data_IF_338969928423
#
_entry.id   IF_338969928423
#
_cell.length_a   1.000
_cell.length_b   1.000
_cell.length_c   1.000
_cell.angle_alpha   90.00
_cell.angle_beta   90.00
_cell.angle_gamma   90.00
#
_symmetry.space_group_name_H-M   'P 1'
#
loop_
_entity.id
_entity.type
_entity.pdbx_description
1 polymer ?
#
# COMPACT_ATOMS: atom_id res chain seq x y z
N UNK A 1 15.61 3.69 -29.78
CA UNK A 1 13.66 3.49 -29.48
C UNK A 1 13.76 2.26 -29.39
N UNK A 2 13.07 1.84 -27.86
CA UNK A 2 12.85 1.02 -27.73
C UNK A 2 10.95 0.44 -27.85
N UNK A 3 10.40 -0.85 -27.74
CA UNK A 3 9.23 -0.94 -27.61
C UNK A 3 8.92 -0.91 -26.27
N UNK A 4 7.84 -0.02 -25.96
CA UNK A 4 7.17 0.04 -24.59
C UNK A 4 5.81 -0.41 -24.93
N UNK A 5 4.78 -1.25 -23.92
CA UNK A 5 3.67 -1.66 -23.34
C UNK A 5 3.46 -0.73 -22.09
N UNK A 6 2.14 0.14 -22.16
CA UNK A 6 2.10 0.78 -21.13
C UNK A 6 0.61 0.02 -20.78
N UNK A 7 0.54 -0.05 -19.49
CA UNK A 7 -0.80 -0.09 -18.78
C UNK A 7 -1.96 1.04 -18.98
N UNK A 8 -2.43 0.91 -19.84
CA UNK A 8 -3.81 2.37 -19.80
C UNK A 8 -4.65 1.73 -19.17
N UNK A 9 -5.20 2.30 -17.89
CA UNK A 9 -6.34 2.23 -16.80
C UNK A 9 -7.19 2.70 -17.10
N UNK A 10 -7.51 3.92 -18.28
CA UNK A 10 -8.78 4.65 -18.46
C UNK A 10 -8.51 5.98 -17.49
N UNK A 11 -7.41 6.22 -16.77
CA UNK A 11 -6.83 7.19 -16.17
C UNK A 11 -5.93 8.48 -16.71
N UNK A 12 -6.06 9.10 -16.65
CA UNK A 12 -5.71 10.46 -16.61
C UNK A 12 -3.80 10.09 -17.03
N UNK A 13 -3.26 9.80 -15.53
CA UNK A 13 -1.79 9.35 -15.01
C UNK A 13 -1.43 8.66 -16.53
N UNK A 14 -2.00 7.48 -16.65
CA UNK A 14 -1.51 6.45 -17.94
C UNK A 14 -1.54 7.28 -19.03
N UNK A 15 -3.01 8.19 -19.49
CA UNK A 15 -3.06 8.54 -20.29
C UNK A 15 -2.03 9.18 -21.00
N UNK A 16 -1.49 10.14 -20.21
CA UNK A 16 -0.29 11.22 -20.58
C UNK A 16 1.14 10.66 -20.57
N UNK A 17 1.27 9.90 -19.44
CA UNK A 17 2.53 8.97 -19.51
C UNK A 17 2.66 8.03 -20.99
N UNK A 18 1.19 7.25 -21.44
CA UNK A 18 1.41 7.17 -23.58
C UNK A 18 2.01 7.88 -24.03
N UNK A 19 1.45 9.38 -24.03
CA UNK A 19 1.49 10.36 -24.49
C UNK A 19 3.28 10.77 -24.87
N UNK A 20 3.85 11.25 -23.50
CA UNK A 20 4.75 10.86 -23.41
C UNK A 20 6.16 9.93 -23.99
N UNK A 21 6.27 8.96 -24.02
CA UNK A 21 6.20 8.31 -24.40
C UNK A 21 6.40 7.59 -26.16
N UNK A 22 5.40 8.13 -26.65
CA UNK A 22 5.00 8.17 -28.06
C UNK A 22 5.80 9.69 -28.50
N UNK A 23 6.05 10.76 -27.27
CA UNK A 23 6.50 11.53 -27.87
C UNK A 23 8.14 11.83 -27.93
N UNK A 24 8.76 10.72 -26.39
CA UNK A 24 10.00 10.62 -26.77
C UNK A 24 10.37 9.41 -28.08
N UNK A 25 9.49 9.13 -28.84
CA UNK A 25 9.61 7.91 -29.94
C UNK A 25 9.45 6.72 -30.08
N UNK A 26 9.34 6.43 -28.76
CA UNK A 26 9.14 4.89 -28.69
C UNK A 26 8.03 4.52 -29.27
N UNK A 27 7.95 3.33 -29.78
CA UNK A 27 7.01 2.63 -30.17
C UNK A 27 6.18 1.83 -29.41
N UNK A 28 5.09 2.50 -28.74
CA UNK A 28 4.05 2.22 -27.98
C UNK A 28 2.79 1.43 -28.09
N UNK A 29 2.32 0.72 -27.35
CA UNK A 29 1.18 -0.40 -27.22
C UNK A 29 0.91 0.04 -25.74
N UNK A 30 -0.48 -0.06 -26.05
CA UNK A 30 -1.35 0.37 -24.91
C UNK A 30 -1.83 -1.10 -24.54
N UNK A 31 -1.99 -1.37 -23.38
CA UNK A 31 -2.67 -2.74 -22.51
C UNK A 31 -3.56 -2.25 -21.48
N UNK A 32 -4.94 -2.66 -21.48
CA UNK A 32 -5.75 -2.61 -20.54
C UNK A 32 -5.75 -3.91 -19.56
N UNK A 33 -5.98 -3.83 -18.34
CA UNK A 33 -5.90 -4.86 -17.81
C UNK A 33 -7.34 -5.92 -17.25
N UNK A 34 -7.91 -6.43 -16.99
CA UNK A 34 -9.33 -6.82 -16.71
C UNK A 34 -8.70 -7.64 -15.22
N UNK A 35 -8.37 -7.01 -14.77
CA UNK A 35 -8.03 -7.76 -13.25
C UNK A 35 -9.18 -8.14 -12.21
N UNK A 36 -10.29 -8.01 -12.75
CA UNK A 36 -11.20 -8.20 -11.38
C UNK A 36 -12.79 -7.97 -11.67
N UNK A 37 -13.68 -9.17 -11.81
CA UNK A 37 -15.22 -8.83 -12.03
C UNK A 37 -15.98 -9.71 -11.15
N UNK A 38 -17.02 -9.60 -10.35
CA UNK A 38 -17.77 -10.80 -9.73
C UNK A 38 -19.51 -10.37 -10.19
N UNK A 39 -19.36 -11.38 -10.87
CA UNK A 39 -21.08 -11.51 -11.48
C UNK A 39 -21.59 -11.77 -10.29
N UNK A 40 -21.73 -12.06 -9.09
CA UNK A 40 -22.15 -12.41 -8.05
C UNK A 40 -22.86 -11.18 -7.49
N UNK A 41 -22.06 -9.96 -7.56
CA UNK A 41 -22.38 -8.42 -6.52
C UNK A 41 -22.92 -7.25 -7.45
N UNK A 42 -23.29 -7.61 -8.25
CA UNK A 42 -23.99 -6.49 -8.92
C UNK A 42 -25.22 -6.36 -8.67
N UNK A 43 -25.46 -5.88 -7.31
CA UNK A 43 -26.72 -4.78 -7.24
C UNK A 43 -27.06 -4.09 -8.28
N UNK A 44 -26.13 -3.10 -9.04
CA UNK A 44 -25.96 -2.65 -10.27
C UNK A 44 -25.72 -3.26 -11.38
N UNK A 45 -26.50 -2.95 -12.62
CA UNK A 45 -25.79 -3.13 -13.83
C UNK A 45 -24.58 -2.64 -14.59
N UNK A 46 -23.72 -1.98 -13.92
CA UNK A 46 -23.11 -1.29 -14.21
C UNK A 46 -21.62 -2.23 -13.77
N UNK A 47 -21.08 -2.73 -14.82
CA UNK A 47 -19.57 -3.53 -14.79
C UNK A 47 -18.81 -2.37 -14.98
N UNK A 48 -17.71 -1.61 -13.98
CA UNK A 48 -17.03 -0.52 -13.80
C UNK A 48 -15.82 -0.16 -14.52
N UNK A 49 -15.10 -1.62 -14.78
CA UNK A 49 -14.58 -1.88 -16.08
C UNK A 49 -14.40 -1.66 -17.23
N UNK A 50 -15.87 -1.39 -17.64
CA UNK A 50 -16.23 -1.17 -19.14
C UNK A 50 -15.75 -0.02 -19.21
N UNK A 51 -16.36 1.33 -18.80
CA UNK A 51 -15.85 2.66 -18.73
C UNK A 51 -14.71 2.74 -18.91
N UNK A 52 -14.13 2.28 -17.95
CA UNK A 52 -12.08 2.88 -17.98
C UNK A 52 -11.79 2.05 -18.98
N UNK A 53 -12.07 0.63 -19.69
CA UNK A 53 -11.90 0.21 -20.66
C UNK A 53 -11.88 0.94 -22.14
N UNK A 54 -13.48 1.56 -21.88
CA UNK A 54 -13.44 2.36 -23.24
C UNK A 54 -13.08 3.89 -22.89
N UNK A 55 -12.57 4.37 -22.05
CA UNK A 55 -11.75 5.47 -21.77
C UNK A 55 -10.04 5.47 -22.41
N UNK A 56 -9.82 3.62 -22.14
CA UNK A 56 -8.44 3.79 -22.56
C UNK A 56 -8.55 3.43 -23.66
N UNK A 57 -10.01 3.02 -24.66
CA UNK A 57 -9.62 2.74 -26.29
C UNK A 57 -9.66 4.07 -26.63
N UNK A 58 -10.60 5.20 -26.23
CA UNK A 58 -10.29 6.57 -27.21
C UNK A 58 -9.33 7.34 -26.46
N UNK A 59 -8.66 6.99 -25.49
CA UNK A 59 -6.94 7.53 -25.36
C UNK A 59 -6.02 6.92 -26.92
N UNK A 60 -5.93 5.81 -26.66
CA UNK A 60 -5.06 4.80 -27.46
C UNK A 60 -5.60 5.19 -28.89
N UNK A 61 -6.90 5.54 -29.64
CA UNK A 61 -7.43 6.26 -30.81
C UNK A 61 -6.61 7.13 -30.90
N UNK A 62 -6.50 8.47 -29.79
CA UNK A 62 -6.42 9.82 -29.75
C UNK A 62 -4.86 9.52 -30.24
N UNK A 63 -4.37 8.72 -29.42
CA UNK A 63 -2.77 8.71 -29.79
C UNK A 63 -2.20 7.89 -30.69
N UNK A 64 -2.81 7.51 -31.38
CA UNK A 64 -3.02 6.40 -32.86
C UNK A 64 -1.83 5.45 -31.91
N UNK A 65 -1.82 4.75 -31.12
CA UNK A 65 -1.31 3.93 -30.58
C UNK A 65 -2.03 2.33 -30.66
N UNK A 66 -1.39 0.83 -31.17
CA UNK A 66 -2.01 -0.23 -30.59
C UNK A 66 -2.62 -0.36 -29.29
N UNK A 67 -3.80 -0.84 -29.29
CA UNK A 67 -4.53 -1.45 -27.94
C UNK A 67 -5.11 -2.60 -27.80
N UNK A 68 -4.90 -3.08 -26.57
CA UNK A 68 -5.67 -4.83 -26.71
C UNK A 68 -5.71 -4.84 -24.99
N UNK A 69 -6.94 -5.77 -24.42
CA UNK A 69 -7.55 -6.07 -23.55
C UNK A 69 -6.79 -7.29 -22.92
N UNK A 70 -6.15 -7.68 -21.78
CA UNK A 70 -5.88 -8.67 -20.75
C UNK A 70 -6.87 -9.37 -20.47
N UNK A 71 -7.45 -10.19 -19.90
CA UNK A 71 -8.21 -10.77 -18.48
C UNK A 71 -6.82 -11.40 -17.79
N UNK A 72 -6.80 -10.91 -16.57
CA UNK A 72 -5.81 -11.37 -15.66
C UNK A 72 -6.59 -11.71 -13.84
N UNK A 73 -8.37 -12.00 -14.79
CA UNK A 73 -8.87 -11.82 -13.49
C UNK A 73 -8.77 -13.20 -12.28
N UNK A 74 -8.58 -14.36 -12.97
CA UNK A 74 -7.68 -15.77 -12.22
C UNK A 74 -6.40 -15.52 -11.05
N UNK A 75 -5.40 -14.85 -11.98
CA UNK A 75 -4.30 -14.72 -11.24
C UNK A 75 -4.49 -13.82 -9.97
N UNK A 76 -5.39 -12.72 -10.23
CA UNK A 76 -5.79 -11.16 -9.49
C UNK A 76 -6.74 -11.99 -8.34
N UNK A 77 -7.58 -13.04 -8.74
CA UNK A 77 -8.26 -13.37 -7.64
C UNK A 77 -7.13 -14.34 -6.41
N UNK A 78 -6.67 -15.31 -6.97
CA UNK A 78 -5.57 -15.98 -6.46
C UNK A 78 -4.59 -14.90 -5.33
N UNK A 79 -3.80 -14.32 -6.30
CA UNK A 79 -2.49 -13.46 -5.41
C UNK A 79 -3.28 -12.37 -4.48
N UNK A 80 -4.32 -11.50 -4.78
CA UNK A 80 -4.83 -10.82 -4.44
C UNK A 80 -5.86 -10.92 -3.56
N UNK A 81 -7.42 -11.27 -3.99
CA UNK A 81 -8.51 -11.38 -3.71
C UNK A 81 -8.26 -12.45 -1.97
N UNK A 82 -8.07 -13.74 -2.65
CA UNK A 82 -7.77 -14.86 -1.52
C UNK A 82 -6.67 -14.34 -0.54
N UNK A 83 -5.59 -13.94 -1.12
CA UNK A 83 -4.67 -13.56 0.10
C UNK A 83 -5.54 -12.07 1.00
N UNK A 84 -5.66 -11.49 1.30
CA UNK A 84 -7.03 -10.13 1.27
C UNK A 84 -7.93 -10.80 2.56
N UNK A 85 -8.69 -11.78 1.99
CA UNK A 85 -9.58 -12.54 3.06
C UNK A 85 -8.71 -13.56 3.94
N UNK A 86 -7.33 -14.07 3.69
CA UNK A 86 -6.66 -14.63 4.46
C UNK A 86 -6.41 -13.78 5.48
N UNK A 87 -5.62 -12.54 5.29
CA UNK A 87 -5.16 -11.68 6.25
C UNK A 87 -6.15 -11.55 7.26
N UNK A 88 -7.39 -10.63 6.72
CA UNK A 88 -8.14 -10.29 7.77
C UNK A 88 -8.68 -11.32 8.24
N UNK A 89 -9.03 -12.63 7.83
CA UNK A 89 -9.41 -13.67 8.89
C UNK A 89 -8.58 -13.83 10.12
N UNK A 90 -7.41 -13.53 9.75
CA UNK A 90 -6.10 -13.74 10.75
C UNK A 90 -6.27 -12.52 11.90
N UNK A 91 -7.49 -11.50 11.37
CA UNK A 91 -7.15 -10.30 11.83
C UNK A 91 -5.94 -8.81 11.67
N UNK A 92 -5.45 -9.18 10.56
CA UNK A 92 -4.19 -8.57 10.23
C UNK A 92 -4.82 -7.62 8.91
N UNK A 93 -4.21 -6.33 9.00
CA UNK A 93 -4.88 -5.44 7.47
C UNK A 93 -4.20 -5.48 6.34
N UNK A 94 -3.96 -6.35 5.59
CA UNK A 94 -3.40 -5.91 3.95
C UNK A 94 -3.27 -4.96 3.54
N UNK A 95 -2.03 -4.68 2.61
CA UNK A 95 -2.43 -3.83 1.50
C UNK A 95 -2.13 -4.13 0.30
N UNK A 96 -3.40 -4.91 -0.18
CA UNK A 96 -3.71 -5.05 -1.93
C UNK A 96 -3.29 -4.43 -2.85
N UNK A 97 -3.03 -2.51 -2.47
CA UNK A 97 -2.16 -2.32 -3.90
C UNK A 97 -0.72 -2.62 -3.93
N UNK A 98 -0.13 -2.45 -2.73
CA UNK A 98 1.50 -2.59 -2.65
C UNK A 98 1.42 -4.23 -3.35
N UNK A 99 0.95 -5.07 -3.05
CA UNK A 99 0.78 -6.72 -3.78
C UNK A 99 0.57 -6.71 -5.26
N UNK A 100 -0.91 -5.36 -5.62
CA UNK A 100 -1.11 -5.77 -7.12
C UNK A 100 -0.04 -4.92 -7.93
N UNK A 101 0.62 -4.33 -7.20
CA UNK A 101 1.80 -3.68 -8.01
C UNK A 101 3.10 -4.95 -8.32
N UNK A 102 3.60 -5.65 -7.20
CA UNK A 102 4.40 -6.82 -7.38
C UNK A 102 3.85 -8.27 -8.37
N UNK A 103 2.70 -8.69 -7.89
CA UNK A 103 2.37 -10.12 -8.38
C UNK A 103 1.66 -9.50 -9.51
N UNK A 104 1.51 -8.34 -10.07
CA UNK A 104 0.53 -8.42 -11.32
C UNK A 104 0.73 -7.21 -12.30
N UNK A 105 0.90 -5.81 -11.86
CA UNK A 105 1.25 -4.90 -12.86
C UNK A 105 3.19 -5.25 -13.31
N UNK A 106 3.64 -5.74 -12.49
CA UNK A 106 5.41 -5.65 -12.41
C UNK A 106 5.78 -7.33 -12.45
N UNK A 107 4.35 -8.19 -12.79
CA UNK A 107 4.86 -9.50 -12.42
C UNK A 107 3.96 -9.99 -14.10
N UNK A 108 2.74 -10.49 -13.50
CA UNK A 108 2.02 -11.40 -15.06
C UNK A 108 2.19 -10.78 -15.81
N UNK A 109 1.08 -9.04 -15.70
CA UNK A 109 1.62 -8.12 -17.07
C UNK A 109 3.11 -7.59 -17.30
N UNK A 110 3.84 -7.53 -16.41
CA UNK A 110 5.01 -7.77 -17.16
C UNK A 110 5.78 -8.61 -17.93
N UNK A 111 5.26 -9.56 -17.64
CA UNK A 111 5.50 -11.30 -18.38
C UNK A 111 5.24 -11.14 -19.85
N UNK A 112 3.44 -11.16 -19.89
CA UNK A 112 2.50 -11.00 -21.26
C UNK A 112 3.25 -9.53 -21.62
N UNK A 113 3.73 -8.35 -21.50
CA UNK A 113 4.26 -7.60 -22.18
C UNK A 113 5.98 -7.77 -22.52
N UNK A 114 6.54 -8.57 -22.11
CA UNK A 114 7.91 -9.41 -22.60
C UNK A 114 7.76 -10.07 -23.47
N UNK A 115 6.60 -11.39 -23.60
CA UNK A 115 6.48 -12.19 -24.75
C UNK A 115 5.74 -11.35 -25.84
N UNK A 116 4.95 -10.43 -25.77
CA UNK A 116 5.09 -9.31 -26.99
C UNK A 116 5.45 -8.56 -27.31
N UNK A 117 6.63 -8.71 -27.25
CA UNK A 117 8.43 -8.02 -27.63
C UNK A 117 8.50 -6.71 -27.18
N UNK A 118 7.93 -6.44 -25.72
CA UNK A 118 8.00 -5.09 -25.39
C UNK A 118 9.51 -5.07 -24.73
N UNK A 119 10.65 -4.11 -24.79
CA UNK A 119 11.87 -4.01 -24.12
C UNK A 119 11.76 -3.65 -22.60
N UNK A 120 10.74 -2.64 -22.61
CA UNK A 120 10.35 -2.19 -21.15
C UNK A 120 8.37 -2.60 -21.29
N UNK A 121 8.30 -2.37 -19.81
CA UNK A 121 6.82 -2.05 -19.15
C UNK A 121 6.91 -0.51 -18.85
N UNK A 122 5.78 0.60 -19.22
CA UNK A 122 5.25 1.48 -18.59
C UNK A 122 4.02 1.56 -17.74
N UNK A 123 4.06 2.47 -16.47
CA UNK A 123 2.76 2.36 -15.98
C UNK A 123 2.48 4.07 -15.37
N UNK A 124 1.53 4.71 -15.34
CA UNK A 124 1.09 5.77 -14.99
C UNK A 124 1.58 6.29 -13.13
N UNK A 125 2.74 5.72 -12.63
CA UNK A 125 2.60 5.96 -11.22
C UNK A 125 3.66 7.42 -11.53
N UNK A 126 3.16 7.73 -10.16
CA UNK A 126 4.11 9.11 -9.60
C UNK A 126 5.19 8.46 -8.81
N UNK A 127 6.40 7.91 -9.66
CA UNK A 127 7.61 7.94 -9.02
C UNK A 127 8.92 8.05 -9.97
N UNK A 128 9.85 8.31 -9.55
CA UNK A 128 11.02 8.30 -10.81
C UNK A 128 11.54 7.08 -10.31
N UNK A 129 12.36 6.55 -11.26
CA UNK A 129 13.84 5.91 -11.73
C UNK A 129 14.71 6.41 -12.10
N UNK A 130 16.13 6.42 -11.20
CA UNK A 130 17.32 6.80 -11.97
C UNK A 130 18.54 5.28 -11.84
N UNK A 131 19.68 5.83 -12.30
CA UNK A 131 20.65 4.67 -12.29
C UNK A 131 21.58 4.80 -12.00
N UNK A 132 22.52 4.06 -11.20
CA UNK A 132 23.95 4.12 -10.67
C UNK A 132 24.30 2.61 -11.02
N UNK A 133 25.90 3.25 -11.28
CA UNK A 133 27.15 2.34 -11.71
C UNK A 133 27.99 1.80 -10.29
N UNK A 134 27.61 0.58 -9.85
CA UNK A 134 27.94 0.30 -8.54
C UNK A 134 29.21 -1.09 -8.80
N UNK A 135 30.45 -1.12 -8.82
CA UNK A 135 31.06 -2.23 -8.92
C UNK A 135 31.22 -3.26 -10.39
N UNK A 136 31.31 -1.84 -11.37
CA UNK A 136 30.79 -2.89 -12.69
C UNK A 136 29.25 -3.18 -12.60
N UNK A 137 28.44 -2.99 -12.20
CA UNK A 137 27.18 -3.77 -12.04
C UNK A 137 25.94 -2.35 -11.68
N UNK A 138 25.05 -2.62 -13.10
CA UNK A 138 24.12 -1.08 -13.35
C UNK A 138 22.83 -1.78 -12.04
N UNK A 139 22.49 -0.54 -11.09
CA UNK A 139 21.59 -0.63 -10.00
C UNK A 139 20.67 0.54 -10.43
N UNK A 140 19.50 -0.06 -10.17
CA UNK A 140 17.99 0.91 -10.47
C UNK A 140 17.68 0.90 -9.40
N UNK A 141 17.64 2.32 -8.91
CA UNK A 141 17.20 3.20 -7.70
C UNK A 141 15.64 3.41 -8.16
N UNK A 142 14.45 3.50 -6.93
CA UNK A 142 13.69 3.87 -7.18
C UNK A 142 13.48 5.48 -6.59
N UNK A 143 13.22 6.07 -7.34
CA UNK A 143 12.81 7.54 -6.21
C UNK A 143 11.40 7.93 -6.34
N UNK A 144 11.57 8.47 -4.88
CA UNK A 144 9.84 9.20 -4.58
C UNK A 144 9.36 10.44 -6.08
N UNK A 145 8.18 10.55 -6.18
CA UNK A 145 7.54 11.34 -7.31
C UNK A 145 7.84 12.59 -7.19
N UNK A 146 8.47 13.69 -7.69
CA UNK A 146 8.52 15.00 -7.96
C UNK A 146 7.55 15.77 -7.31
N UNK A 147 6.78 15.61 -7.39
CA UNK A 147 5.06 15.97 -6.30
C UNK A 147 4.84 14.99 -5.10
N UNK A 148 5.58 15.70 -4.13
CA UNK A 148 5.02 14.56 -2.80
C UNK A 148 4.19 14.28 -2.39
N UNK A 149 2.91 14.75 -2.77
CA UNK A 149 1.56 14.67 -2.74
C UNK A 149 0.73 13.44 -3.10
N UNK A 150 1.86 13.04 -4.20
CA UNK A 150 1.56 12.27 -5.44
C UNK A 150 2.02 10.64 -5.45
N UNK A 151 3.23 11.44 -5.11
CA UNK A 151 4.26 10.15 -4.57
C UNK A 151 3.63 8.89 -4.13
N UNK A 152 3.72 7.90 -5.19
CA UNK A 152 3.65 6.43 -5.40
C UNK A 152 4.51 5.75 -4.91
N UNK A 153 5.92 6.24 -4.55
CA UNK A 153 7.11 5.10 -4.50
C UNK A 153 6.84 3.99 -3.18
N UNK A 154 6.16 4.00 -2.66
CA UNK A 154 5.36 3.25 -1.45
C UNK A 154 4.77 2.03 -2.13
N UNK A 155 3.88 2.25 -3.30
CA UNK A 155 2.84 1.36 -3.69
C UNK A 155 3.60 0.32 -4.25
N UNK A 156 5.17 0.73 -4.87
CA UNK A 156 6.15 0.18 -5.62
C UNK A 156 7.48 -0.34 -4.54
N UNK A 157 7.32 -0.98 -3.05
CA UNK A 157 8.15 -0.38 -2.46
C UNK A 157 8.55 -2.13 -2.24
N UNK A 158 7.79 -3.09 -3.37
CA UNK A 158 8.05 -4.38 -3.25
C UNK A 158 8.72 -4.70 -4.39
N UNK A 159 8.96 -3.54 -5.29
CA UNK A 159 9.63 -3.30 -6.57
C UNK A 159 11.49 -4.24 -6.50
N UNK A 160 11.71 -5.56 -7.36
CA UNK A 160 12.75 -6.03 -7.13
C UNK A 160 13.85 -5.38 -8.53
N UNK A 161 14.77 -5.44 -8.29
CA UNK A 161 16.04 -5.20 -9.28
C UNK A 161 15.64 -5.06 -10.81
N UNK A 162 15.42 -6.68 -11.16
CA UNK A 162 15.29 -7.19 -12.19
C UNK A 162 13.61 -6.42 -12.94
N UNK A 163 12.69 -6.27 -12.43
CA UNK A 163 11.21 -5.44 -12.16
C UNK A 163 11.48 -4.27 -12.65
N UNK A 164 12.45 -3.24 -12.08
CA UNK A 164 12.80 -1.87 -12.12
C UNK A 164 13.57 -1.70 -13.81
N UNK A 165 14.52 -2.50 -13.59
CA UNK A 165 15.25 -3.10 -14.99
C UNK A 165 14.04 -2.69 -16.21
N UNK A 166 13.12 -3.58 -16.37
CA UNK A 166 12.12 -3.53 -17.27
C UNK A 166 11.01 -2.52 -16.90
N UNK A 167 11.26 -1.62 -16.06
CA UNK A 167 9.85 -0.21 -15.69
C UNK A 167 10.15 0.93 -16.03
N UNK A 168 9.44 1.90 -16.93
CA UNK A 168 9.16 3.40 -17.05
C UNK A 168 8.46 3.98 -16.56
N UNK A 169 8.11 4.92 -15.80
CA UNK A 169 7.76 6.15 -14.56
C UNK A 169 7.78 7.57 -15.80
N UNK A 170 6.77 7.61 -16.46
CA UNK A 170 7.16 9.20 -17.72
C UNK A 170 6.40 10.08 -17.01
N UNK A 171 5.61 9.89 -15.63
CA UNK A 171 5.48 10.94 -15.11
C UNK A 171 5.46 11.51 -13.86
N UNK A 172 6.98 10.62 -13.76
CA UNK A 172 7.43 11.03 -12.36
C UNK A 172 7.99 12.17 -11.47
N UNK A 173 8.49 12.71 -12.79
CA UNK A 173 9.07 14.27 -13.02
C UNK A 173 7.41 15.48 -13.72
N UNK A 174 6.46 15.22 -13.56
CA UNK A 174 5.28 15.70 -12.93
C UNK A 174 4.73 15.97 -11.97
N UNK A 175 4.26 17.33 -11.84
CA UNK A 175 3.39 17.32 -10.98
C UNK A 175 1.79 17.09 -11.31
N UNK A 176 0.73 16.80 -10.60
CA UNK A 176 -0.72 16.07 -11.13
C UNK A 176 -1.08 17.21 -11.89
N UNK A 177 -1.14 18.44 -11.46
CA UNK A 177 -1.72 19.69 -12.25
C UNK A 177 -0.65 19.44 -13.35
N UNK A 178 0.63 19.97 -14.20
CA UNK A 178 1.24 19.73 -14.95
C UNK A 178 0.61 18.10 -16.16
N UNK A 179 -0.10 17.15 -15.30
CA UNK A 179 -0.45 16.00 -15.92
C UNK A 179 -1.34 16.48 -16.24
N UNK A 180 -2.86 17.07 -15.58
CA UNK A 180 -3.86 17.48 -16.13
C UNK A 180 -3.96 18.46 -17.18
N UNK A 181 -2.86 19.61 -17.24
CA UNK A 181 -2.80 20.72 -17.94
C UNK A 181 -2.30 19.65 -19.56
N UNK A 182 -1.45 19.04 -19.19
CA UNK A 182 -1.62 18.07 -20.80
C UNK A 182 -2.34 17.39 -21.16
N UNK A 183 -2.99 17.01 -20.69
CA UNK A 183 -4.07 16.27 -20.71
C UNK A 183 -5.05 16.85 -21.42
N UNK A 184 -5.24 17.98 -20.98
CA UNK A 184 -6.58 18.88 -21.33
C UNK A 184 -6.23 19.84 -23.00
N UNK A 185 -4.54 19.86 -23.28
CA UNK A 185 -4.36 20.68 -24.20
C UNK A 185 -4.29 19.30 -25.38
N UNK A 186 -4.19 18.67 -24.68
CA UNK A 186 -4.42 17.11 -25.58
C UNK A 186 -6.02 16.75 -26.16
N UNK A 187 -6.57 17.19 -25.45
CA UNK A 187 -8.29 16.87 -25.46
C UNK A 187 -8.44 15.51 -25.58
N UNK A 188 -7.68 15.02 -23.77
CA UNK A 188 -7.71 13.53 -23.56
C UNK A 188 -9.29 13.70 -23.22
N UNK A 189 -9.93 12.47 -23.44
CA UNK A 189 -11.31 12.12 -22.65
C UNK A 189 -11.03 12.21 -21.10
N UNK A 190 -10.18 11.38 -20.58
CA UNK A 190 -9.57 11.75 -19.52
C UNK A 190 -9.43 12.56 -19.14
N UNK A 191 -9.14 14.08 -19.38
CA UNK A 191 -8.46 14.47 -18.71
C UNK A 191 -9.02 15.78 -17.82
N UNK A 192 -10.29 15.77 -17.60
CA UNK A 192 -11.17 15.80 -16.53
C UNK A 192 -11.84 14.90 -15.31
N UNK A 193 -11.77 13.49 -15.58
CA UNK A 193 -11.54 12.48 -14.79
C UNK A 193 -10.91 12.46 -13.59
N UNK A 194 -11.85 12.46 -12.60
CA UNK A 194 -11.45 12.06 -11.50
C UNK A 194 -10.71 10.84 -10.87
N UNK A 195 -9.39 11.15 -10.11
CA UNK A 195 -8.73 10.21 -9.72
C UNK A 195 -9.12 8.97 -9.01
N UNK A 196 -9.39 7.83 -9.26
CA UNK A 196 -9.72 6.54 -8.60
C UNK A 196 -9.65 6.64 -6.85
N UNK A 197 -10.40 6.03 -5.90
CA UNK A 197 -10.31 6.49 -5.29
C UNK A 197 -10.90 4.97 -4.09
N UNK A 198 -9.97 4.19 -3.00
CA UNK A 198 -10.72 3.26 -2.96
C UNK A 198 -10.02 2.03 -3.21
N UNK A 199 -9.59 0.75 -2.71
CA UNK A 199 -8.91 -0.02 -3.22
C UNK A 199 -9.42 -0.35 -5.08
N UNK A 200 -8.30 -0.68 -5.46
CA UNK A 200 -8.43 -0.61 -7.36
C UNK A 200 -9.48 -1.52 -7.99
N UNK A 201 -9.96 -2.62 -7.13
CA UNK A 201 -10.42 -3.76 -8.28
C UNK A 201 -11.33 -3.53 -6.94
N UNK A 202 -12.23 -2.78 -5.86
CA UNK A 202 -13.53 -2.95 -5.43
C UNK A 202 -14.35 -1.99 -5.96
N UNK A 203 -13.98 -1.04 -6.44
CA UNK A 203 -14.61 -0.35 -6.84
C UNK A 203 -15.19 1.12 -5.90
N UNK A 204 -16.80 1.45 -6.18
CA UNK A 204 -17.28 1.72 -5.45
C UNK A 204 -18.27 1.00 -4.47
N UNK A 205 -17.81 -0.76 -4.15
CA UNK A 205 -18.53 -0.97 -3.55
C UNK A 205 -17.51 -1.02 -1.87
N UNK A 206 -18.13 -1.10 -0.51
CA UNK A 206 -17.40 -0.50 0.63
C UNK A 206 -16.53 -1.93 1.18
N UNK A 207 -15.58 -1.58 1.80
CA UNK A 207 -14.58 -2.85 1.99
C UNK A 207 -15.44 -4.12 2.88
N UNK A 208 -16.22 -3.50 4.32
CA UNK A 208 -17.02 -3.97 5.08
C UNK A 208 -17.92 -5.19 4.07
N UNK A 209 -18.50 -4.59 2.95
CA UNK A 209 -19.41 -5.48 2.51
C UNK A 209 -18.82 -6.23 1.90
N UNK A 210 -17.68 -5.85 0.86
CA UNK A 210 -16.75 -6.89 0.53
C UNK A 210 -16.55 -8.01 0.88
N UNK A 211 -15.99 -7.78 2.22
CA UNK A 211 -15.24 -8.78 3.40
C UNK A 211 -16.36 -9.77 3.47
N UNK A 212 -17.71 -9.44 3.88
CA UNK A 212 -18.85 -10.45 4.12
C UNK A 212 -19.27 -11.54 3.10
N UNK A 213 -18.41 -11.68 1.96
CA UNK A 213 -19.06 -12.47 0.79
C UNK A 213 -17.89 -13.84 0.78
N UNK A 214 -17.27 -13.61 2.26
CA UNK A 214 -16.68 -15.10 2.51
C UNK A 214 -16.80 -15.06 3.77
N UNK A 215 -16.19 -14.11 4.86
CA UNK A 215 -15.87 -14.11 6.05
C UNK A 215 -17.32 -13.41 6.59
N UNK A 216 -17.99 -14.53 7.25
CA UNK A 216 -19.19 -14.25 7.70
C UNK A 216 -19.75 -13.04 9.28
N UNK A 217 -20.66 -12.34 8.96
CA UNK A 217 -20.83 -11.44 10.60
C UNK A 217 -20.38 -12.01 11.32
N UNK A 218 -20.00 -11.98 12.93
CA UNK A 218 -20.35 -12.51 13.77
C UNK A 218 -20.23 -11.32 14.95
N UNK A 219 -21.29 -11.15 15.54
CA UNK A 219 -21.94 -10.33 16.83
C UNK A 219 -20.61 -10.43 17.75
N UNK A 220 -19.91 -8.95 18.58
CA UNK A 220 -18.83 -9.07 19.11
C UNK A 220 -19.31 -7.99 19.86
N UNK A 221 -18.18 -7.64 20.91
CA UNK A 221 -18.30 -6.34 22.16
C UNK A 221 -17.43 -5.51 21.69
N UNK A 222 -17.76 -3.83 21.72
CA UNK A 222 -16.90 -2.97 21.86
C UNK A 222 -16.20 -2.68 23.18
N UNK A 223 -15.55 -2.32 23.75
CA UNK A 223 -14.75 -2.11 25.04
C UNK A 223 -13.96 -0.93 24.76
N UNK A 224 -14.50 -0.01 25.79
CA UNK A 224 -13.78 1.63 25.36
C UNK A 224 -12.36 1.47 26.46
N UNK A 225 -11.06 1.68 26.84
CA UNK A 225 -10.43 1.31 27.24
C UNK A 225 -9.97 2.92 27.76
N UNK A 226 -9.66 3.23 29.10
CA UNK A 226 -9.41 4.71 29.84
C UNK A 226 -7.85 4.95 28.95
N UNK A 227 -7.80 6.31 29.13
CA UNK A 227 -6.00 6.62 29.50
C UNK A 227 -5.36 6.34 29.82
N UNK A 228 -5.97 6.82 31.28
CA UNK A 228 -5.27 6.28 32.80
C UNK A 228 -5.25 5.03 33.15
N UNK A 229 -4.91 4.05 32.65
CA UNK A 229 -4.64 2.54 32.82
C UNK A 229 -3.07 2.55 33.19
N UNK A 230 -3.26 1.75 34.25
CA UNK A 230 -1.37 1.00 34.64
C UNK A 230 -0.73 0.57 33.42
N UNK A 231 -1.20 -0.20 32.35
CA UNK A 231 -0.95 -0.56 31.45
C UNK A 231 0.11 0.62 30.66
N UNK A 232 -0.26 2.04 30.60
CA UNK A 232 0.43 2.74 29.58
C UNK A 232 1.33 3.78 30.46
N UNK A 233 0.66 2.94 32.33
CA UNK A 233 1.98 4.27 32.92
C UNK A 233 3.05 3.16 32.90
N UNK A 234 4.11 2.97 32.79
CA UNK A 234 5.20 1.86 32.60
C UNK A 234 6.31 2.77 32.18
N UNK A 235 7.00 2.91 33.50
CA UNK A 235 8.69 3.00 33.99
C UNK A 235 9.11 2.20 32.75
N UNK A 236 10.13 3.29 31.78
CA UNK A 236 11.08 2.61 31.36
C UNK A 236 11.90 1.56 31.80
N UNK A 237 11.83 -0.09 31.77
CA UNK A 237 12.91 -0.38 32.73
C UNK A 237 14.02 -0.30 32.15
N UNK A 238 15.22 -0.50 32.95
CA UNK A 238 16.42 -0.49 32.70
C UNK A 238 16.33 -1.61 31.88
N UNK A 239 16.61 -1.79 30.26
CA UNK A 239 16.96 -2.62 29.47
C UNK A 239 18.40 -3.38 29.38
N UNK A 240 18.67 -5.00 29.80
CA UNK A 240 20.04 -5.27 29.39
C UNK A 240 21.02 -4.98 28.06
N UNK A 241 20.22 -5.36 27.25
CA UNK A 241 20.78 -5.10 26.36
C UNK A 241 19.60 -4.24 24.71
N UNK A 242 20.27 -3.59 23.78
CA UNK A 242 19.72 -2.82 22.71
C UNK A 242 17.93 -3.79 22.34
N UNK A 243 18.63 -5.27 22.18
CA UNK A 243 17.11 -6.12 21.68
C UNK A 243 16.30 -6.19 22.64
N UNK A 244 16.43 -6.50 23.71
CA UNK A 244 15.45 -6.26 24.62
C UNK A 244 14.40 -5.09 24.76
N UNK A 245 15.39 -4.04 24.49
CA UNK A 245 14.27 -2.50 24.63
C UNK A 245 13.42 -2.73 23.31
N UNK A 246 14.11 -3.07 21.93
CA UNK A 246 13.36 -2.76 20.72
C UNK A 246 11.98 -3.94 20.74
N UNK A 247 12.49 -5.26 21.59
CA UNK A 247 11.12 -6.05 21.90
C UNK A 247 10.11 -5.51 22.52
N UNK A 248 10.52 -5.27 23.96
CA UNK A 248 9.91 -4.48 24.34
C UNK A 248 9.28 -2.82 23.69
N UNK A 249 9.65 -1.82 23.11
CA UNK A 249 9.11 -1.04 21.92
C UNK A 249 8.51 -1.44 21.16
N UNK A 250 8.22 -2.43 20.77
CA UNK A 250 7.70 -2.97 19.14
C UNK A 250 6.41 -3.99 19.78
N UNK A 251 6.32 -4.26 21.20
CA UNK A 251 5.29 -5.01 21.74
C UNK A 251 4.16 -4.88 21.67
N UNK A 252 3.22 -5.65 21.39
CA UNK A 252 1.71 -5.52 21.13
C UNK A 252 1.48 -5.37 22.88
N UNK A 253 -0.09 -4.12 23.29
CA UNK A 253 -0.47 -4.35 24.37
C UNK A 253 -1.63 -5.26 24.38
N UNK A 254 -1.67 -6.02 25.22
CA UNK A 254 -2.47 -7.53 25.19
C UNK A 254 -3.86 -6.94 26.85
N UNK A 255 -5.01 -6.44 25.69
CA UNK A 255 -6.10 -5.92 26.29
C UNK A 255 -6.76 -7.75 26.66
N UNK A 256 -7.26 -6.90 28.12
CA UNK A 256 -8.70 -7.65 27.99
C UNK A 256 -9.57 -7.28 28.60
N UNK A 257 -10.87 -8.00 28.23
CA UNK A 257 -12.78 -7.50 28.44
C UNK A 257 -12.65 -6.78 30.34
N UNK A 258 -11.71 -7.23 31.28
CA UNK A 258 -11.84 -6.51 31.98
C UNK A 258 -11.26 -4.91 32.00
N UNK A 259 -10.28 -4.61 31.42
CA UNK A 259 -9.50 -3.44 31.61
C UNK A 259 -9.76 -2.43 31.04
N UNK A 260 -11.81 -2.71 30.43
CA UNK A 260 -12.27 -1.28 29.91
C UNK A 260 -14.09 -1.46 30.53
N UNK A 261 -15.24 -0.62 29.60
CA UNK A 261 -16.49 -0.97 29.53
C UNK A 261 -16.67 -0.94 28.58
N UNK A 262 -18.32 -2.09 28.08
CA UNK A 262 -18.70 -2.07 27.37
C UNK A 262 -19.45 -1.40 26.59
N UNK A 263 -19.13 -0.72 25.29
CA UNK A 263 -19.59 0.68 25.05
C UNK A 263 -20.67 0.22 24.15
N UNK A 264 -20.66 -0.70 22.98
CA UNK A 264 -21.26 -1.20 22.10
C UNK A 264 -20.90 -2.44 21.65
N UNK A 265 -21.54 -2.87 20.38
CA UNK A 265 -21.14 -4.23 19.88
C UNK A 265 -21.10 -3.80 17.71
N UNK A 266 -20.80 -4.86 17.61
CA UNK A 266 -20.08 -4.86 16.08
C UNK A 266 -20.70 -6.69 15.38
N UNK A 267 -20.18 -5.78 14.58
CA UNK A 267 -20.34 -7.27 12.99
C UNK A 267 -19.45 -8.49 13.19
N UNK A 268 -18.20 -8.14 13.73
CA UNK A 268 -16.70 -9.11 13.67
C UNK A 268 -15.48 -8.01 13.66
N UNK A 269 -14.68 -8.31 14.23
CA UNK A 269 -13.54 -7.45 14.84
C UNK A 269 -12.51 -7.26 13.42
N UNK A 270 -12.95 -8.34 12.82
CA UNK A 270 -11.68 -8.43 11.17
C UNK A 270 -12.64 -7.71 10.49
N UNK A 271 -13.03 -6.81 10.66
CA UNK A 271 -13.62 -5.40 9.38
C UNK A 271 -13.19 -4.20 9.96
N UNK A 272 -12.62 -4.16 11.19
CA UNK A 272 -12.38 -3.07 11.61
C UNK A 272 -10.85 -3.23 11.74
N UNK A 273 -9.84 -1.95 11.48
CA UNK A 273 -8.79 -1.66 11.26
C UNK A 273 -8.18 -0.55 12.39
N UNK A 274 -6.68 -1.17 13.27
CA UNK A 274 -6.33 -0.12 14.09
C UNK A 274 -5.96 1.10 13.90
N UNK A 275 -6.50 2.41 14.44
CA UNK A 275 -6.48 4.04 13.81
C UNK A 275 -8.25 4.04 13.36
N UNK A 276 -8.72 3.26 13.59
CA UNK A 276 -10.32 3.24 12.71
C UNK A 276 -11.30 3.94 13.68
N UNK A 277 -11.85 5.21 13.02
CA UNK A 277 -12.73 6.13 14.05
C UNK A 277 -13.74 6.04 13.51
N UNK A 278 -14.62 5.63 12.29
CA UNK A 278 -15.82 5.85 11.39
C UNK A 278 -16.06 3.79 11.59
N UNK A 279 -17.73 4.25 11.65
CA UNK A 279 -18.08 2.56 11.56
C UNK A 279 -18.46 1.90 12.48
N UNK A 280 -17.75 2.42 13.96
CA UNK A 280 -17.79 1.99 14.96
C UNK A 280 -19.41 1.85 15.42
N UNK A 281 -20.51 2.78 15.02
CA UNK A 281 -21.71 3.21 15.70
C UNK A 281 -21.80 3.39 17.22
N UNK A 282 -20.99 3.65 17.66
CA UNK A 282 -21.03 4.09 19.07
C UNK A 282 -20.65 5.81 19.24
N UNK A 283 -21.66 5.86 20.25
CA UNK A 283 -21.75 7.26 20.49
C UNK A 283 -21.84 7.90 21.87
N UNK A 284 -21.73 8.82 22.64
CA UNK A 284 -22.50 9.82 23.65
C UNK A 284 -20.79 9.30 24.53
N UNK A 285 -19.76 9.78 24.05
CA UNK A 285 -18.37 9.90 24.77
C UNK A 285 -17.90 11.36 24.25
N UNK A 286 -17.09 12.08 24.86
CA UNK A 286 -16.44 13.70 25.03
C UNK A 286 -16.08 13.61 24.11
N UNK A 287 -14.94 12.64 23.57
CA UNK A 287 -13.91 12.51 22.46
C UNK A 287 -14.23 10.99 21.34
N UNK A 288 -14.50 11.48 20.47
CA UNK A 288 -14.38 10.13 19.24
C UNK A 288 -13.40 8.75 19.49
N UNK A 289 -13.93 7.71 19.31
CA UNK A 289 -13.72 6.62 19.78
C UNK A 289 -12.38 6.48 18.80
N UNK A 290 -11.50 5.76 19.01
CA UNK A 290 -11.02 5.28 17.95
C UNK A 290 -10.32 3.54 18.07
N UNK A 291 -10.32 2.59 17.32
CA UNK A 291 -9.74 1.34 17.58
C UNK A 291 -8.55 1.07 17.65
N UNK A 292 -8.10 0.84 18.75
CA UNK A 292 -6.62 0.66 19.22
C UNK A 292 -5.97 -0.38 19.51
N UNK A 293 -7.28 -1.80 19.27
CA UNK A 293 -6.86 -3.02 18.81
C UNK A 293 -8.19 -3.74 18.50
N UNK A 294 -7.79 -4.93 17.90
CA UNK A 294 -8.46 -5.84 17.67
C UNK A 294 -8.37 -6.97 18.00
N UNK A 295 -9.25 -7.82 18.95
CA UNK A 295 -9.17 -9.43 18.96
C UNK A 295 -9.96 -10.55 18.08
N UNK A 296 -9.88 -10.81 17.12
CA UNK A 296 -10.42 -11.88 16.24
C UNK A 296 -10.82 -12.91 16.73
N UNK A 297 -10.08 -13.66 17.49
CA UNK A 297 -10.24 -14.71 18.36
C UNK A 297 -11.75 -14.93 19.75
N UNK A 298 -11.33 -13.49 20.26
CA UNK A 298 -12.33 -13.48 21.17
C UNK A 298 -13.42 -12.61 20.56
N UNK A 299 -13.61 -11.92 19.29
CA UNK A 299 -14.22 -11.26 18.84
C UNK A 299 -14.75 -9.65 19.42
N UNK A 300 -13.84 -8.98 19.93
CA UNK A 300 -13.85 -8.00 21.26
C UNK A 300 -12.88 -7.18 20.23
N UNK A 301 -13.61 -5.72 19.55
CA UNK A 301 -12.54 -4.69 19.55
C UNK A 301 -12.53 -3.62 20.82
N UNK A 302 -10.87 -3.26 20.89
CA UNK A 302 -11.08 -2.34 21.69
C UNK A 302 -10.77 -0.91 21.97
N UNK A 303 -11.45 0.01 21.95
CA UNK A 303 -11.29 1.36 21.79
C UNK A 303 -10.87 2.53 22.80
N UNK A 304 -10.40 3.72 22.05
CA UNK A 304 -10.22 4.27 23.29
C UNK A 304 -10.29 6.04 22.50
N UNK A 305 -10.76 6.66 23.68
CA UNK A 305 -11.09 8.35 23.30
C UNK A 305 -9.91 8.98 22.78
N UNK A 306 -10.05 9.67 21.79
CA UNK A 306 -9.15 10.72 21.02
C UNK A 306 -7.96 10.31 20.69
N UNK A 307 -7.92 11.11 19.15
CA UNK A 307 -6.35 10.89 18.63
C UNK A 307 -5.31 10.67 19.10
N UNK A 308 -5.24 10.92 20.21
CA UNK A 308 -3.67 10.83 21.18
C UNK A 308 -3.63 9.79 21.99
N UNK A 309 -4.56 9.16 22.08
CA UNK A 309 -4.71 7.59 22.84
C UNK A 309 -3.79 6.82 23.00
N UNK A 310 -2.63 6.87 24.28
CA UNK A 310 -1.86 5.96 24.09
C UNK A 310 -1.64 4.85 23.35
N UNK A 311 -2.75 4.06 23.91
CA UNK A 311 -2.97 2.94 22.76
C UNK A 311 -2.73 2.64 21.53
N UNK A 312 -2.85 3.77 20.87
CA UNK A 312 -2.82 3.97 19.55
C UNK A 312 -1.59 4.06 19.34
N UNK A 313 -0.41 4.61 19.89
CA UNK A 313 1.13 4.90 20.09
C UNK A 313 1.96 3.80 20.72
N UNK A 314 3.01 3.05 19.27
CA UNK A 314 4.20 2.23 19.96
C UNK A 314 5.33 3.50 19.14
N UNK A 315 6.63 3.32 19.48
CA UNK A 315 7.92 3.95 18.78
C UNK A 315 8.96 2.79 18.11
N UNK A 316 8.48 1.90 18.08
CA UNK A 316 9.33 0.35 17.32
C UNK A 316 8.08 -0.27 16.85
N UNK A 317 8.21 -1.02 15.40
CA UNK A 317 7.78 -2.37 15.14
C UNK A 317 8.78 -3.40 14.30
N UNK A 318 8.13 -4.50 14.11
CA UNK A 318 8.82 -5.70 13.29
C UNK A 318 8.47 -5.94 12.32
N UNK A 319 9.77 -6.36 11.62
CA UNK A 319 9.47 -7.07 10.12
C UNK A 319 10.42 -8.61 10.21
N UNK A 320 9.98 -9.38 10.18
CA UNK A 320 10.20 -10.60 10.01
C UNK A 320 10.81 -10.86 8.60
N UNK A 321 12.38 -11.72 8.83
CA UNK A 321 13.43 -12.50 7.28
C UNK A 321 12.50 -12.44 6.40
N UNK A 322 11.17 -13.46 6.44
CA UNK A 322 10.53 -13.74 5.35
C UNK A 322 9.68 -12.58 4.93
N UNK A 323 9.62 -11.50 5.39
CA UNK A 323 8.76 -10.33 5.19
C UNK A 323 9.65 -9.03 4.32
N UNK A 324 10.88 -9.36 4.44
CA UNK A 324 11.61 -8.20 4.37
C UNK A 324 12.08 -8.68 2.89
N UNK A 325 11.92 -6.70 2.08
CA UNK A 325 12.64 -6.40 0.94
C UNK A 325 13.66 -5.61 0.69
N UNK A 326 14.22 -5.54 0.23
CA UNK A 326 15.72 -4.79 -0.43
C UNK A 326 15.04 -4.47 -1.78
N UNK A 327 14.65 -3.39 -2.45
CA UNK A 327 15.44 -2.67 -3.13
C UNK A 327 16.54 -2.90 -3.93
N UNK A 328 17.49 -1.96 -2.72
CA UNK A 328 18.42 -1.72 -3.12
C UNK A 328 19.20 -2.96 -2.00
N UNK A 329 19.54 -4.19 -2.91
CA UNK A 329 20.30 -5.51 -2.20
C UNK A 329 21.36 -5.19 -2.01
N UNK A 330 22.09 -3.84 -2.45
CA UNK A 330 23.83 -4.02 -2.03
C UNK A 330 23.87 -2.97 -1.36
N UNK A 331 22.26 -2.23 -0.37
CA UNK A 331 22.18 -1.84 0.94
C UNK A 331 21.77 -2.63 1.76
N UNK A 332 21.52 -3.74 2.18
CA UNK A 332 20.79 -5.02 3.06
C UNK A 332 21.91 -5.12 4.27
N UNK A 333 21.34 -4.77 5.34
CA UNK A 333 22.05 -5.14 6.29
C UNK A 333 21.92 -6.28 7.22
N UNK A 334 23.51 -6.52 7.31
CA UNK A 334 23.86 -7.80 8.35
C UNK A 334 23.20 -7.70 9.67
N UNK A 335 23.19 -8.81 10.39
CA UNK A 335 22.99 -8.95 11.99
C UNK A 335 23.85 -8.19 12.35
N UNK A 336 22.92 -7.14 13.69
CA UNK A 336 23.82 -6.49 14.39
C UNK A 336 24.05 -4.97 13.53
N UNK A 337 23.97 -4.53 12.28
CA UNK A 337 23.84 -3.51 11.99
C UNK A 337 22.53 -2.71 12.29
N UNK A 338 23.17 -1.11 12.13
CA UNK A 338 22.56 -0.29 12.28
C UNK A 338 21.87 0.86 11.05
N UNK A 339 20.74 1.16 10.40
CA UNK A 339 20.99 2.22 9.62
C UNK A 339 19.92 3.21 9.91
N UNK A 340 20.46 4.72 9.96
CA UNK A 340 19.28 5.95 10.37
C UNK A 340 18.93 6.08 8.39
N UNK A 341 17.39 6.01 8.72
CA UNK A 341 16.49 6.21 7.72
C UNK A 341 15.74 7.14 7.52
N UNK A 342 14.58 7.61 6.82
CA UNK A 342 13.36 8.06 7.07
C UNK A 342 12.43 6.87 6.91
N UNK A 343 11.24 7.12 7.39
CA UNK A 343 10.39 5.49 7.06
C UNK A 343 8.95 6.28 7.02
N UNK A 344 7.93 5.59 6.59
CA UNK A 344 6.87 5.40 6.86
C UNK A 344 5.71 4.14 6.58
N UNK A 345 4.55 4.11 7.57
CA UNK A 345 3.96 2.97 7.64
C UNK A 345 2.57 2.94 6.96
N UNK A 346 2.13 4.12 6.02
CA UNK A 346 0.89 4.32 5.41
C UNK A 346 0.88 5.22 4.23
N UNK A 347 0.77 4.82 3.32
CA UNK A 347 0.69 5.85 2.32
C UNK A 347 0.28 7.28 2.72
N UNK A 348 1.12 8.38 2.44
CA UNK A 348 0.78 10.16 2.62
C UNK A 348 1.08 10.45 3.61
N UNK A 349 1.34 9.13 5.06
CA UNK A 349 1.92 9.64 5.94
C UNK A 349 3.56 10.47 5.68
N UNK A 350 3.65 11.32 6.07
CA UNK A 350 5.09 12.33 6.03
C UNK A 350 6.29 10.98 6.40
N UNK A 351 7.22 11.66 5.88
CA UNK A 351 8.46 10.86 6.07
C UNK A 351 8.88 11.15 7.55
N UNK A 352 8.91 9.74 8.37
CA UNK A 352 9.80 9.87 9.53
C UNK A 352 10.83 9.32 9.79
N UNK A 353 11.68 10.05 11.14
CA UNK A 353 13.24 9.58 11.01
C UNK A 353 13.13 8.11 12.16
N UNK A 354 13.57 7.40 11.74
CA UNK A 354 13.77 5.74 12.06
C UNK A 354 15.05 5.52 11.84
N UNK A 355 15.15 4.29 13.13
CA UNK A 355 16.70 3.38 12.49
C UNK A 355 16.44 1.93 12.41
N UNK A 356 16.55 0.85 11.81
CA UNK A 356 16.88 0.10 11.52
C UNK A 356 18.06 -0.68 12.12
N UNK A 357 17.12 -1.63 12.77
CA UNK A 357 18.12 -2.65 13.82
C UNK A 357 18.14 -3.90 12.94
N UNK A 358 18.78 -4.38 12.34
CA UNK A 358 18.75 -6.15 11.76
C UNK A 358 19.59 -7.08 13.00
N UNK A 359 18.07 -7.87 13.15
CA UNK A 359 18.94 -8.75 14.45
C UNK A 359 18.76 -10.23 13.75
N UNK A 360 18.93 -11.40 13.75
CA UNK A 360 18.48 -12.70 13.57
C UNK A 360 17.48 -13.23 12.91
N UNK A 361 16.43 -12.83 14.01
CA UNK A 361 14.82 -12.97 13.16
C UNK A 361 14.39 -12.03 12.49
N UNK A 362 14.95 -10.98 12.28
CA UNK A 362 14.58 -10.14 11.59
C UNK A 362 14.86 -8.65 11.35
N UNK A 363 14.19 -7.65 11.45
CA UNK A 363 14.35 -6.33 11.53
C UNK A 363 13.30 -5.57 12.47
N UNK A 364 13.82 -4.82 13.18
CA UNK A 364 13.05 -3.30 13.94
C UNK A 364 13.24 -2.47 13.47
N UNK A 365 12.10 -1.74 13.03
CA UNK A 365 12.20 -0.23 12.86
C UNK A 365 12.24 0.50 13.90
N UNK A 366 12.64 1.48 15.01
CA UNK A 366 12.79 2.30 15.71
C UNK A 366 12.59 4.15 14.81
N UNK A 367 11.47 4.25 15.80
CA UNK A 367 11.07 5.86 15.59
C UNK A 367 11.68 6.95 16.67
N UNK A 368 11.90 7.96 15.77
CA UNK A 368 12.56 8.94 16.98
C UNK A 368 11.61 9.53 17.86
N UNK A 369 9.94 9.66 16.66
CA UNK A 369 8.58 10.17 17.65
C UNK A 369 7.93 8.68 17.13
N UNK A 370 7.18 8.70 18.85
CA UNK A 370 6.38 7.27 18.62
C UNK A 370 5.05 7.45 17.17
N UNK A 371 4.93 6.74 16.60
CA UNK A 371 3.39 6.52 15.68
C UNK A 371 2.78 5.98 15.73
N UNK A 372 1.05 6.64 15.25
CA UNK A 372 0.25 6.28 15.65
C UNK A 372 -0.43 4.74 14.95
N UNK A 373 -0.80 4.27 15.58
CA UNK A 373 -1.58 2.89 15.01
C UNK A 373 -1.03 2.07 14.17
N UNK A 374 0.01 1.62 14.36
CA UNK A 374 1.07 0.62 13.74
C UNK A 374 0.10 -0.67 13.23
N UNK A 375 0.18 -1.00 12.09
CA UNK A 375 -1.05 -2.35 11.85
C UNK A 375 -0.70 -3.16 11.60
N UNK A 376 -1.02 -4.44 11.72
CA UNK A 376 -0.09 -5.56 11.24
C UNK A 376 -0.77 -6.11 9.04
N UNK A 377 0.08 -6.61 8.80
CA UNK A 377 -0.01 -6.92 7.59
C UNK A 377 0.08 -5.63 6.32
N UNK A 378 -0.05 -4.32 6.91
CA UNK A 378 0.48 -3.14 6.35
C UNK A 378 1.86 -3.17 6.30
N UNK A 379 2.47 -2.10 5.57
CA UNK A 379 4.01 -2.49 5.00
C UNK A 379 4.79 -0.95 5.81
N UNK A 380 6.06 -1.34 6.25
CA UNK A 380 6.97 -0.46 6.48
C UNK A 380 7.44 -0.21 5.74
N UNK A 381 7.99 1.05 4.64
CA UNK A 381 8.94 1.62 3.99
C UNK A 381 9.70 2.81 4.28
N UNK A 382 11.06 2.39 3.88
CA UNK A 382 12.55 2.97 4.16
C UNK A 382 12.94 3.81 3.32
N UNK A 383 13.55 4.72 3.35
CA UNK A 383 14.16 5.98 2.52
C UNK A 383 15.75 6.36 2.88
N UNK A 384 16.34 6.86 1.94
CA UNK A 384 17.30 7.96 2.20
C UNK A 384 17.44 8.71 0.95
N UNK A 385 16.98 10.12 2.19
CA UNK A 385 16.53 11.30 0.78
C UNK A 385 15.47 11.11 -0.06
N UNK A 386 14.85 10.77 -1.25
CA UNK A 386 13.93 10.62 -2.02
C UNK A 386 14.31 9.42 -2.35
N UNK A 387 15.55 8.18 -1.96
CA UNK A 387 15.25 6.97 -2.82
C UNK A 387 14.53 6.08 -1.65
N UNK A 388 13.75 5.32 -2.27
CA UNK A 388 13.25 4.01 -1.57
C UNK A 388 14.38 2.78 -1.67
N UNK A 389 14.49 2.38 -0.16
CA UNK A 389 15.56 1.56 -0.14
C UNK A 389 15.32 0.32 0.14
N UNK A 390 14.07 -0.07 0.74
CA UNK A 390 13.23 -1.63 0.69
C UNK A 390 12.25 -1.32 1.34
N UNK A 391 11.08 -2.44 1.87
CA UNK A 391 10.36 -2.39 2.85
C UNK A 391 9.92 -3.76 3.29
N UNK A 392 8.92 -3.90 4.04
CA UNK A 392 8.47 -5.28 4.71
C UNK A 392 7.26 -5.15 5.61
N UNK A 393 6.22 -6.19 5.55
CA UNK A 393 5.18 -6.52 6.05
C UNK A 393 5.55 -6.72 7.51
N UNK A 394 4.65 -5.13 8.47
CA UNK A 394 4.75 -5.36 9.64
C UNK A 394 3.88 -6.37 10.24
N UNK A 395 4.70 -6.79 11.35
CA UNK A 395 4.33 -8.03 11.78
C UNK A 395 3.77 -7.97 13.40
#
# INVERSE_FOLDING_TARGET
MARVIIGLSGGVDSSVAAFLLKQQGHEVIGLFMKNWHDDSVTISDECPWLDDSNDAILVAEKLEIPFQTVDLSEQYKERIVDYMFNEYERGRTPNPDVLCNREIKFDVFMKIALELGADYVATGHYCRKSEILKDGKKIYQLKAGKDRNKDQSYFLCQLSQEQLSRSLFPIGELTKPEVRKIASELGLITADKKDSQGLCFIGKVRLPDFLQQQLKPKEGIIIEIPKEQQLYSIHEPEFTSEKEKLEYLSRKIEYSVKDGQIVGKHQGAHYFTKGQRKGLAVGGTPEPLFVIDTDVEENVIYTGQGKSHPGLYRRALYVSNNELHWVREDLELRTDDVMKVFARIRYRQPLQKAKLHKVESGLYVEFEDPQSAITEGQFVAWYIDDELLGSGVIS
#
